data_IF_590408291385
#
_entry.id   IF_590408291385
#
_cell.length_a   1.000
_cell.length_b   1.000
_cell.length_c   1.000
_cell.angle_alpha   90.00
_cell.angle_beta   90.00
_cell.angle_gamma   90.00
#
_symmetry.space_group_name_H-M   'P 1'
#
loop_
_entity.id
_entity.type
_entity.pdbx_description
1 polymer ?
#
# COMPACT_ATOMS: atom_id res chain seq x y z
N UNK A 1 13.72 -9.33 1.37
CA UNK A 1 13.11 -7.92 1.32
C UNK A 1 12.88 -7.63 3.29
N UNK A 2 13.21 -6.35 3.33
CA UNK A 2 13.13 -5.66 4.94
C UNK A 2 11.91 -5.92 5.62
N UNK A 3 11.75 -6.68 6.35
CA UNK A 3 10.47 -6.52 7.56
C UNK A 3 10.43 -5.08 8.32
N UNK A 4 11.99 -4.75 8.58
CA UNK A 4 11.53 -2.56 8.62
C UNK A 4 11.49 -2.10 8.28
N UNK A 5 11.45 -2.08 6.67
CA UNK A 5 11.04 -0.91 6.01
C UNK A 5 9.42 -0.80 5.74
N UNK A 6 8.68 -2.45 5.54
CA UNK A 6 7.38 -2.65 5.86
C UNK A 6 6.67 -2.48 6.53
N UNK A 7 7.46 -2.44 7.82
CA UNK A 7 6.91 -1.81 9.23
C UNK A 7 6.46 -0.64 9.28
N UNK A 8 8.06 0.06 8.49
CA UNK A 8 8.05 1.90 8.37
C UNK A 8 6.72 2.33 7.77
N UNK A 9 6.47 1.64 6.57
CA UNK A 9 5.56 1.91 5.25
C UNK A 9 4.25 1.68 5.51
N UNK A 10 3.80 0.60 6.60
CA UNK A 10 2.61 0.43 7.65
C UNK A 10 2.59 1.86 8.22
N UNK A 11 3.33 2.31 9.05
CA UNK A 11 2.81 3.58 10.33
C UNK A 11 2.94 4.21 9.10
N UNK A 12 3.31 4.75 8.18
CA UNK A 12 3.36 6.15 7.29
C UNK A 12 1.90 6.04 6.94
N UNK A 13 1.44 4.43 5.92
CA UNK A 13 0.53 4.89 5.66
C UNK A 13 -0.66 5.01 6.60
N UNK A 14 -0.52 4.45 7.70
CA UNK A 14 -1.95 4.59 9.05
C UNK A 14 -1.54 6.29 8.96
N UNK A 15 -0.73 6.72 9.45
CA UNK A 15 -0.58 8.24 9.58
C UNK A 15 -1.41 9.13 8.47
N UNK A 16 -1.08 9.11 7.36
CA UNK A 16 -1.94 9.34 5.95
C UNK A 16 -3.56 8.54 5.62
N UNK A 17 -3.84 7.78 6.47
CA UNK A 17 -4.94 6.96 6.45
C UNK A 17 -6.37 7.61 5.90
N UNK A 18 -6.52 9.02 6.21
CA UNK A 18 -7.22 9.81 6.34
C UNK A 18 -7.12 10.79 4.76
N UNK A 19 -5.86 10.99 4.32
CA UNK A 19 -5.46 11.44 3.12
C UNK A 19 -6.04 10.46 2.07
N UNK A 20 -5.61 9.39 2.17
CA UNK A 20 -5.97 8.20 1.22
C UNK A 20 -7.01 7.89 0.57
N UNK A 21 -7.99 7.66 1.91
CA UNK A 21 -9.05 6.90 1.71
C UNK A 21 -10.05 8.07 1.54
N UNK A 22 -9.83 10.30 1.00
CA UNK A 22 -10.55 10.82 1.19
C UNK A 22 -10.38 10.70 -0.99
N UNK A 23 -9.06 10.56 -1.12
CA UNK A 23 -8.81 10.40 -2.29
C UNK A 23 -8.74 9.38 -3.34
N UNK A 24 -8.50 8.16 -2.96
CA UNK A 24 -8.83 6.89 -3.53
C UNK A 24 -9.98 6.18 -3.47
N UNK A 25 -10.29 5.36 -4.58
CA UNK A 25 -11.55 4.23 -4.39
C UNK A 25 -10.91 3.46 -4.18
N UNK A 26 -11.78 2.34 -3.22
CA UNK A 26 -11.23 0.68 -2.81
C UNK A 26 -11.68 -0.08 -4.01
N UNK A 27 -12.53 0.80 -5.01
CA UNK A 27 -13.07 -0.36 -6.19
C UNK A 27 -12.05 0.09 -7.04
N UNK A 28 -11.28 0.93 -7.40
CA UNK A 28 -10.79 1.28 -8.71
C UNK A 28 -9.31 0.74 -8.15
N UNK A 29 -8.96 0.62 -7.16
CA UNK A 29 -7.49 -0.01 -6.29
C UNK A 29 -6.97 -1.40 -6.72
N UNK A 30 -8.25 -1.90 -6.17
CA UNK A 30 -8.46 -3.69 -6.10
C UNK A 30 -8.06 -3.99 -7.43
N UNK A 31 -8.93 -3.48 -8.62
CA UNK A 31 -7.98 -3.69 -10.26
C UNK A 31 -6.64 -4.01 -10.01
N UNK A 32 -5.70 -2.99 -9.51
CA UNK A 32 -4.32 -3.12 -9.75
C UNK A 32 -3.67 -3.92 -9.38
N UNK A 33 -4.24 -4.82 -7.78
CA UNK A 33 -3.58 -5.26 -7.08
C UNK A 33 -3.82 -6.83 -7.64
N UNK A 34 -2.76 -7.22 -8.57
CA UNK A 34 -2.71 -8.77 -8.77
C UNK A 34 -2.99 -9.49 -7.59
N UNK A 35 -2.44 -9.15 -6.42
CA UNK A 35 -2.10 -10.15 -4.99
C UNK A 35 -2.85 -10.32 -4.36
N UNK A 36 -3.96 -9.82 -4.75
CA UNK A 36 -5.78 -9.40 -4.11
C UNK A 36 -6.18 -11.19 -4.99
N UNK A 37 -6.83 -12.18 -4.06
CA UNK A 37 -7.87 -13.15 -4.66
C UNK A 37 -8.44 -12.46 -5.03
N UNK A 38 -9.41 -13.15 -5.56
CA UNK A 38 -11.12 -12.80 -6.06
C UNK A 38 -11.93 -12.84 -5.08
N UNK A 39 -11.64 -13.47 -4.07
CA UNK A 39 -12.78 -13.12 -2.09
C UNK A 39 -11.89 -12.01 -1.68
N UNK A 40 -10.62 -11.75 -2.09
CA UNK A 40 -10.10 -10.64 -1.47
C UNK A 40 -11.03 -9.17 -2.08
N UNK A 41 -11.23 -9.59 -3.21
CA UNK A 41 -11.72 -8.36 -4.06
C UNK A 41 -13.48 -8.46 -3.39
N UNK A 42 -14.34 -9.42 -3.44
CA UNK A 42 -15.31 -9.38 -3.25
C UNK A 42 -15.80 -9.01 -1.58
N UNK A 43 -15.09 -8.87 -1.08
CA UNK A 43 -15.11 -8.70 0.73
C UNK A 43 -15.10 -7.26 0.35
N UNK A 44 -13.65 -6.37 0.01
CA UNK A 44 -13.15 -5.10 -0.44
C UNK A 44 -14.80 -4.79 -0.76
N UNK A 45 -15.65 -4.64 -1.88
CA UNK A 45 -16.34 -4.36 -2.72
C UNK A 45 -17.56 -4.44 -2.00
N UNK A 46 -18.40 -5.53 -1.33
CA UNK A 46 -19.23 -5.62 -0.37
C UNK A 46 -19.24 -4.54 1.08
N UNK A 47 -17.63 -4.94 1.75
CA UNK A 47 -17.58 -3.46 2.68
C UNK A 47 -17.45 -2.20 2.26
N UNK A 48 -17.03 -1.94 0.94
CA UNK A 48 -17.16 -0.54 0.25
C UNK A 48 -18.79 -0.31 0.31
N UNK A 49 -19.79 -1.47 0.23
CA UNK A 49 -21.14 -0.80 -0.16
C UNK A 49 -22.11 -0.78 0.86
N UNK A 50 -21.32 -1.65 1.91
CA UNK A 50 -22.38 -1.56 3.50
C UNK A 50 -21.60 -0.60 4.25
N UNK A 51 -20.52 -0.25 4.14
CA UNK A 51 -19.75 0.62 5.18
C UNK A 51 -18.67 1.75 4.45
N UNK A 52 -18.92 1.96 3.41
CA UNK A 52 -18.68 2.87 2.98
C UNK A 52 -17.27 3.18 2.20
N UNK A 53 -16.65 4.11 1.56
CA UNK A 53 -15.13 3.92 0.97
C UNK A 53 -14.10 3.79 2.17
N UNK A 54 -14.07 4.54 3.05
CA UNK A 54 -13.21 4.82 4.15
C UNK A 54 -13.04 2.96 4.87
N UNK A 55 -13.86 2.39 5.22
CA UNK A 55 -13.70 1.03 5.68
C UNK A 55 -13.48 0.41 4.75
N UNK A 56 -13.94 0.26 3.44
CA UNK A 56 -12.99 -0.70 2.78
C UNK A 56 -11.81 -0.34 2.40
N UNK A 57 -10.98 1.00 2.14
CA UNK A 57 -9.49 1.17 2.07
C UNK A 57 -9.07 0.86 3.26
N UNK A 58 -9.49 0.71 4.28
CA UNK A 58 -8.62 -0.18 5.82
C UNK A 58 -8.74 -1.56 5.61
N UNK A 59 -9.72 -1.94 5.43
CA UNK A 59 -9.67 -3.89 4.85
C UNK A 59 -8.73 -3.89 3.53
N UNK A 60 -8.61 -3.10 2.83
CA UNK A 60 -7.60 -3.54 1.02
C UNK A 60 -6.29 -3.25 2.05
N UNK A 61 -5.74 -2.39 2.74
CA UNK A 61 -4.83 -1.90 3.00
C UNK A 61 -4.26 -2.69 4.23
N UNK A 62 -4.82 -3.89 5.22
CA UNK A 62 -5.07 -4.70 5.81
C UNK A 62 -4.76 -6.17 5.15
N UNK A 63 -5.57 -6.09 3.84
CA UNK A 63 -5.21 -7.85 3.19
C UNK A 63 -3.76 -7.22 2.67
N UNK A 64 -3.74 -6.20 1.96
CA UNK A 64 -2.45 -6.06 1.32
C UNK A 64 -1.19 -6.15 1.72
N UNK A 65 -1.06 -5.37 3.04
CA UNK A 65 0.22 -6.33 3.97
C UNK A 65 0.65 -7.21 4.64
N UNK A 66 -0.55 -8.14 4.42
CA UNK A 66 -0.11 -9.48 4.40
C UNK A 66 0.47 -10.12 3.76
N UNK A 67 0.50 -9.52 2.46
CA UNK A 67 1.49 -10.13 1.34
C UNK A 67 2.73 -9.69 1.26
N UNK A 68 3.90 -10.61 0.19
CA UNK A 68 5.47 -10.16 0.28
C UNK A 68 5.75 -8.92 -0.38
N UNK A 69 5.15 -8.77 -1.67
CA UNK A 69 5.71 -7.79 -2.72
C UNK A 69 4.37 -6.53 -2.48
N UNK A 70 3.93 -6.06 -1.62
CA UNK A 70 2.94 -5.31 -1.22
C UNK A 70 3.15 -3.83 -1.52
N UNK A 71 4.45 -3.37 -1.44
CA UNK A 71 4.53 -2.06 -1.40
C UNK A 71 5.12 -1.53 -2.58
N UNK A 72 5.62 -2.68 -3.80
CA UNK A 72 6.09 -2.24 -4.81
C UNK A 72 4.37 -2.29 -5.22
N UNK A 73 3.85 -3.17 -5.57
CA UNK A 73 2.28 -3.68 -6.08
C UNK A 73 1.38 -2.23 -5.90
N UNK A 74 1.11 -1.84 -4.45
CA UNK A 74 0.44 -0.27 -4.01
C UNK A 74 0.93 0.78 -4.66
N UNK A 75 2.32 0.92 -4.81
CA UNK A 75 3.03 2.15 -5.42
C UNK A 75 2.70 2.32 -7.00
N UNK A 76 3.10 0.91 -7.70
CA UNK A 76 2.15 0.73 -8.98
C UNK A 76 0.85 0.78 -9.44
N UNK A 77 -0.15 0.47 -8.34
CA UNK A 77 -1.34 0.52 -8.65
C UNK A 77 -2.15 2.48 -8.41
N UNK A 78 -1.28 3.05 -6.98
CA UNK A 78 -1.37 4.33 -7.35
C UNK A 78 -1.04 5.40 -8.61
N UNK A 79 0.30 4.70 -9.24
CA UNK A 79 0.55 5.32 -10.64
C UNK A 79 -0.82 5.11 -11.71
N UNK A 80 -1.22 3.64 -11.57
CA UNK A 80 -2.42 3.38 -12.77
C UNK A 80 -3.67 4.04 -11.92
N UNK A 81 -3.78 4.47 -10.84
CA UNK A 81 -5.04 5.14 -11.04
C UNK A 81 -5.04 6.21 -10.41
N UNK A 82 -4.14 7.27 -10.88
CA UNK A 82 -3.30 8.79 -11.72
C UNK A 82 -3.33 9.42 -9.95
N UNK A 83 -2.91 8.59 -9.35
CA UNK A 83 -2.48 9.66 -7.71
C UNK A 83 -1.00 9.40 -8.07
N UNK A 84 0.04 10.19 -9.00
CA UNK A 84 1.36 9.75 -9.20
C UNK A 84 1.93 10.45 -7.63
N UNK A 85 2.10 11.77 -7.23
CA UNK A 85 2.06 12.55 -5.67
C UNK A 85 1.93 11.41 -4.43
N UNK A 86 1.09 10.55 -4.31
CA UNK A 86 0.59 9.45 -3.64
C UNK A 86 1.51 8.55 -3.72
N UNK A 87 2.12 7.91 -4.86
CA UNK A 87 2.67 6.99 -5.26
C UNK A 87 4.12 7.51 -5.10
N UNK A 88 4.43 8.75 -5.37
CA UNK A 88 5.98 9.54 -5.19
C UNK A 88 6.49 9.36 -3.84
N UNK A 89 5.42 9.78 -2.88
CA UNK A 89 5.42 9.94 -1.47
C UNK A 89 5.84 8.29 -1.03
N UNK A 90 5.30 7.72 -1.10
CA UNK A 90 5.34 6.13 -1.14
C UNK A 90 6.64 5.56 -1.51
N UNK A 91 7.00 5.85 -2.22
CA UNK A 91 8.34 5.29 -3.08
C UNK A 91 9.54 5.88 -2.36
N UNK A 92 9.26 6.97 -2.21
CA UNK A 92 10.86 7.80 -1.19
C UNK A 92 10.62 7.24 0.06
N UNK A 93 9.23 7.03 0.74
CA UNK A 93 9.13 6.32 1.97
C UNK A 93 10.10 5.09 2.27
N UNK A 94 9.41 4.38 0.78
CA UNK A 94 9.90 2.88 0.57
C UNK A 94 11.77 2.62 0.37
N UNK A 95 12.14 3.69 -0.21
CA UNK A 95 13.31 3.78 -0.82
C UNK A 95 14.38 4.50 0.22
N UNK A 96 13.67 5.11 1.04
CA UNK A 96 14.24 5.50 2.65
C UNK A 96 14.83 4.45 3.39
N UNK A 97 14.05 3.75 3.56
CA UNK A 97 13.82 2.60 4.62
C UNK A 97 14.77 1.31 3.76
N UNK A 98 14.13 0.79 2.49
CA UNK A 98 15.18 -0.31 1.83
C UNK A 98 16.41 -0.19 1.39
N UNK A 99 16.52 0.98 1.22
CA UNK A 99 18.47 1.56 0.86
C UNK A 99 19.30 1.64 1.90
N UNK A 100 18.65 1.79 3.05
CA UNK A 100 19.51 1.85 4.87
C UNK A 100 19.98 0.62 4.52
N UNK A 101 19.62 -0.59 4.15
CA UNK A 101 19.80 -2.23 4.45
C UNK A 101 20.78 -2.06 3.58
N UNK A 102 21.09 -1.58 2.25
CA UNK A 102 22.15 -1.69 1.51
C UNK A 102 23.00 -1.02 1.74
N UNK A 103 23.05 0.47 2.20
CA UNK A 103 24.36 1.05 2.78
C UNK A 103 24.82 0.11 3.80
N UNK A 104 24.46 -0.19 4.86
CA UNK A 104 24.40 -1.02 6.25
C UNK A 104 25.45 -2.42 5.70
N UNK A 105 24.84 -3.24 4.53
CA UNK A 105 25.73 -4.14 4.36
C UNK A 105 27.13 -3.79 3.29
N UNK A 106 27.27 -2.86 2.91
CA UNK A 106 28.31 -2.57 2.61
C UNK A 106 29.30 -1.75 3.30
N UNK A 107 28.71 -1.54 4.57
CA UNK A 107 30.17 -0.92 5.76
C UNK A 107 31.38 -2.26 6.42
N UNK A 108 30.81 -3.20 5.97
CA UNK A 108 31.22 -4.49 6.28
C UNK A 108 32.54 -5.31 5.31
N UNK A 109 33.17 -4.48 4.44
CA UNK A 109 33.78 -4.59 3.95
C UNK A 109 34.97 -3.31 3.52
#
# INVERSE_FOLDING_TARGET
MSSFARDRLSKYLRLKLADYSSRLKATDLITHLPCLTASDRDEISAKKDFAGNYSAIVLLLDLLQKRLNWPEQLIQALEDVEHPDLAEGLRTEWNRWNQNHIRESLKII
#
